data_IF_374564480490
#
_entry.id   IF_374564480490
#
_cell.length_a   1.000
_cell.length_b   1.000
_cell.length_c   1.000
_cell.angle_alpha   90.00
_cell.angle_beta   90.00
_cell.angle_gamma   90.00
#
_symmetry.space_group_name_H-M   'P 1'
#
loop_
_entity.id
_entity.type
_entity.pdbx_description
1 polymer ?
#
# COMPACT_ATOMS: atom_id res chain seq x y z
N UNK A 1 15.56 -4.78 1.81
CA UNK A 1 15.02 -4.77 3.31
C UNK A 1 15.50 -3.82 4.12
N UNK A 2 16.29 -2.52 3.85
CA UNK A 2 16.06 -1.00 4.53
C UNK A 2 14.75 -0.37 4.25
N UNK A 3 14.44 -0.08 3.09
CA UNK A 3 12.97 0.28 2.32
C UNK A 3 11.75 -0.15 2.80
N UNK A 4 12.02 -1.53 3.18
CA UNK A 4 10.46 -1.99 3.99
C UNK A 4 10.49 -2.37 5.11
N UNK A 5 11.45 -1.50 6.55
CA UNK A 5 11.08 -1.36 7.59
C UNK A 5 11.16 0.72 7.63
N UNK A 6 11.16 1.54 6.66
CA UNK A 6 10.60 2.80 6.43
C UNK A 6 9.74 2.79 6.28
N UNK A 7 8.41 2.20 5.64
CA UNK A 7 7.29 2.58 5.69
C UNK A 7 6.53 1.68 6.81
N UNK A 8 6.49 0.33 7.41
CA UNK A 8 6.21 -0.48 8.26
C UNK A 8 6.10 0.12 9.76
N UNK A 9 7.19 0.31 10.27
CA UNK A 9 7.32 0.93 11.33
C UNK A 9 6.55 2.09 11.96
N UNK A 10 6.49 2.88 11.26
CA UNK A 10 5.85 4.41 11.49
C UNK A 10 4.32 4.37 11.37
N UNK A 11 3.80 3.29 10.10
CA UNK A 11 2.43 3.16 10.09
C UNK A 11 2.03 2.51 11.13
N UNK A 12 2.52 0.92 12.00
CA UNK A 12 2.21 0.31 12.77
C UNK A 12 2.27 1.14 14.26
N UNK A 13 3.26 2.42 14.40
CA UNK A 13 2.92 2.75 15.29
C UNK A 13 2.14 3.96 15.24
N UNK A 14 1.71 4.72 14.02
CA UNK A 14 0.46 5.22 13.93
C UNK A 14 -0.69 4.62 14.09
N UNK A 15 -1.05 3.50 13.88
CA UNK A 15 -2.45 2.85 14.24
C UNK A 15 -2.64 2.52 15.63
N UNK A 16 -1.29 2.19 16.28
CA UNK A 16 -1.69 2.15 17.76
C UNK A 16 -1.97 3.07 18.50
N UNK A 17 -1.31 4.22 17.88
CA UNK A 17 -1.86 5.47 18.78
C UNK A 17 -3.11 6.25 18.31
N UNK A 18 -3.46 5.69 17.23
CA UNK A 18 -5.09 6.32 16.69
C UNK A 18 -6.22 5.78 17.11
N UNK A 19 -5.77 4.94 18.66
CA UNK A 19 -7.02 3.80 19.23
C UNK A 19 -6.37 3.50 20.31
N UNK A 20 -7.83 3.55 21.54
CA UNK A 20 -7.67 3.25 22.54
C UNK A 20 -6.83 1.91 23.18
N UNK A 21 -6.40 1.65 24.19
CA UNK A 21 -5.63 0.76 24.78
C UNK A 21 -5.74 -1.02 24.71
N UNK A 22 -7.21 -1.03 24.79
CA UNK A 22 -7.53 -1.82 24.96
C UNK A 22 -8.31 -2.50 23.66
N UNK A 23 -8.32 -1.59 22.54
CA UNK A 23 -8.29 -2.06 21.15
C UNK A 23 -7.41 -1.64 20.14
N UNK A 24 -6.11 -2.09 20.62
CA UNK A 24 -4.56 -2.69 20.10
C UNK A 24 -4.70 -3.66 19.54
N UNK A 25 -4.81 -4.38 19.68
CA UNK A 25 -4.64 -6.03 19.26
C UNK A 25 -5.75 -6.00 18.30
N UNK A 26 -7.14 -5.60 18.83
CA UNK A 26 -8.19 -5.68 17.12
C UNK A 26 -7.38 -4.73 15.88
N UNK A 27 -7.05 -3.60 16.52
CA UNK A 27 -6.32 -2.49 14.87
C UNK A 27 -5.46 -2.94 14.65
N UNK A 28 -4.91 -3.66 15.39
CA UNK A 28 -3.55 -4.37 14.56
C UNK A 28 -3.88 -5.59 13.41
N UNK A 29 -4.20 -6.60 14.25
CA UNK A 29 -4.96 -7.40 13.34
C UNK A 29 -6.04 -7.17 12.30
N UNK A 30 -6.75 -6.24 12.49
CA UNK A 30 -7.57 -5.43 11.34
C UNK A 30 -6.51 -5.05 10.13
N UNK A 31 -5.39 -4.31 10.44
CA UNK A 31 -4.88 -3.30 9.92
C UNK A 31 -3.67 -4.79 9.30
N UNK A 32 -3.20 -5.85 9.06
CA UNK A 32 -3.08 -6.86 9.05
C UNK A 32 -3.95 -7.60 8.54
N UNK A 33 -4.90 -7.50 8.61
CA UNK A 33 -6.23 -8.39 7.43
C UNK A 33 -6.09 -7.90 6.37
N UNK A 34 -6.60 -6.33 6.34
CA UNK A 34 -6.79 -5.56 5.41
C UNK A 34 -5.48 -5.36 4.42
N UNK A 35 -4.25 -5.12 5.30
CA UNK A 35 -2.50 -5.08 3.66
C UNK A 35 -2.70 -6.69 3.74
N UNK A 36 -2.52 -7.53 4.07
CA UNK A 36 -2.93 -8.98 3.28
C UNK A 36 -3.49 -9.20 2.69
N UNK A 37 -4.80 -8.90 2.61
CA UNK A 37 -5.54 -9.12 1.30
C UNK A 37 -6.09 -8.34 0.15
N UNK A 38 -5.74 -6.96 0.48
CA UNK A 38 -5.24 -5.91 -0.63
C UNK A 38 -3.84 -6.42 -1.12
N UNK A 39 -2.86 -6.52 -0.69
CA UNK A 39 -1.61 -7.31 -0.69
C UNK A 39 -1.31 -8.22 -2.01
N UNK A 40 -1.99 -9.07 -1.26
CA UNK A 40 -2.32 -10.23 -2.47
C UNK A 40 -3.02 -9.88 -3.40
N UNK A 41 -4.54 -9.61 -3.21
CA UNK A 41 -5.68 -9.46 -4.19
C UNK A 41 -4.76 -8.08 -5.53
N UNK A 42 -4.49 -6.99 -4.82
CA UNK A 42 -3.78 -5.66 -5.45
C UNK A 42 -2.91 -6.70 -6.53
N UNK A 43 -2.07 -7.27 -5.27
CA UNK A 43 -0.50 -7.41 -6.15
C UNK A 43 -0.10 -9.05 -7.10
N UNK A 44 -1.36 -9.69 -7.52
CA UNK A 44 -1.66 -10.49 -8.20
C UNK A 44 -2.67 -9.99 -9.60
N UNK A 45 -3.67 -9.11 -8.91
CA UNK A 45 -4.58 -9.01 -10.07
C UNK A 45 -4.21 -7.87 -11.02
N UNK A 46 -3.50 -6.81 -10.72
CA UNK A 46 -2.90 -5.25 -11.10
C UNK A 46 -2.32 -5.78 -12.27
N UNK A 47 -1.56 -6.72 -11.87
CA UNK A 47 -0.07 -6.89 -13.41
C UNK A 47 -0.59 -7.65 -14.25
N UNK A 48 -1.49 -8.80 -13.90
CA UNK A 48 -2.11 -9.77 -14.57
C UNK A 48 -3.16 -8.73 -15.74
N UNK A 49 -3.81 -7.90 -15.13
CA UNK A 49 -5.09 -7.09 -15.96
C UNK A 49 -4.39 -5.93 -16.78
N UNK A 50 -3.40 -5.73 -16.40
CA UNK A 50 -2.45 -4.78 -17.02
C UNK A 50 -1.95 -5.59 -18.40
N UNK A 51 -1.37 -6.58 -18.04
CA UNK A 51 -0.37 -7.07 -18.93
C UNK A 51 -1.42 -7.79 -20.28
N UNK A 52 -2.38 -8.08 -19.80
CA UNK A 52 -3.64 -8.19 -20.32
C UNK A 52 -4.23 -7.47 -21.86
N UNK A 53 -4.31 -6.02 -20.98
CA UNK A 53 -4.30 -4.65 -21.56
C UNK A 53 -3.32 -4.29 -22.37
N UNK A 54 -2.30 -4.61 -21.94
CA UNK A 54 -0.98 -4.50 -23.37
C UNK A 54 -0.91 -5.48 -23.98
N UNK A 55 -1.02 -6.47 -23.94
CA UNK A 55 -0.99 -7.72 -24.62
C UNK A 55 -1.24 -7.23 -26.02
N UNK A 56 -2.26 -6.76 -26.54
CA UNK A 56 -2.70 -6.35 -27.99
C UNK A 56 -1.40 -5.23 -28.52
N UNK A 57 -1.26 -4.53 -27.73
CA UNK A 57 0.13 -3.52 -28.48
C UNK A 57 1.45 -3.97 -28.49
N UNK A 58 1.63 -4.49 -27.45
CA UNK A 58 3.42 -5.12 -27.03
C UNK A 58 3.89 -6.31 -26.87
N UNK A 59 2.86 -6.87 -27.02
CA UNK A 59 3.13 -8.73 -27.43
C UNK A 59 4.10 -9.56 -26.19
N UNK A 60 5.21 -9.80 -25.88
CA UNK A 60 6.25 -10.03 -25.34
C UNK A 60 7.00 -8.85 -24.12
N UNK A 61 6.60 -7.91 -24.54
CA UNK A 61 7.22 -6.54 -23.64
C UNK A 61 5.88 -6.53 -22.79
N UNK A 62 4.21 -6.38 -23.04
CA UNK A 62 3.54 -5.80 -22.18
C UNK A 62 3.55 -6.57 -20.62
N UNK A 63 4.28 -7.65 -20.45
CA UNK A 63 4.93 -7.67 -19.06
C UNK A 63 5.81 -6.72 -18.11
N UNK A 64 6.87 -6.28 -19.11
CA UNK A 64 7.85 -5.57 -18.43
C UNK A 64 7.31 -3.72 -18.10
N UNK A 65 6.25 -3.64 -19.20
CA UNK A 65 4.84 -2.42 -19.29
C UNK A 65 3.84 -2.30 -18.15
N UNK A 66 3.56 -3.66 -17.72
CA UNK A 66 2.81 -3.57 -16.99
C UNK A 66 3.10 -3.46 -15.49
N UNK A 67 4.83 -4.14 -15.01
CA UNK A 67 5.61 -3.64 -14.34
C UNK A 67 5.78 -2.00 -14.08
N UNK A 68 6.53 -1.57 -15.25
CA UNK A 68 7.00 0.29 -15.18
C UNK A 68 5.02 0.69 -14.97
N UNK A 69 3.64 0.58 -15.13
CA UNK A 69 2.87 0.86 -14.61
C UNK A 69 2.53 1.13 -13.63
N UNK A 70 2.74 -0.32 -12.75
CA UNK A 70 2.55 -0.61 -11.22
C UNK A 70 3.45 0.00 -10.57
N UNK A 71 5.16 0.71 -10.83
CA UNK A 71 6.19 1.71 -10.37
C UNK A 71 5.17 2.79 -10.24
N UNK A 72 4.86 3.16 -11.03
CA UNK A 72 4.22 4.88 -11.46
C UNK A 72 3.29 4.79 -10.80
N UNK A 73 2.25 3.57 -10.46
CA UNK A 73 0.82 3.34 -9.05
C UNK A 73 1.78 3.89 -7.91
N UNK A 74 2.61 2.89 -7.48
CA UNK A 74 3.64 3.53 -6.32
C UNK A 74 4.17 4.79 -5.91
N UNK A 75 4.40 5.33 -7.06
CA UNK A 75 4.46 7.12 -6.91
C UNK A 75 3.19 7.75 -6.64
N UNK A 76 2.12 7.60 -7.14
CA UNK A 76 0.97 7.83 -6.93
C UNK A 76 0.38 7.77 -5.31
N UNK A 77 1.02 6.84 -4.94
CA UNK A 77 0.80 6.00 -3.58
C UNK A 77 1.64 6.57 -2.38
N UNK A 78 3.13 6.79 -2.62
CA UNK A 78 3.97 7.74 -1.94
C UNK A 78 3.14 9.20 -2.10
N UNK A 79 3.15 9.71 -3.01
CA UNK A 79 2.23 10.90 -2.74
C UNK A 79 1.13 11.16 -1.96
N UNK A 80 0.05 10.09 -2.04
CA UNK A 80 -1.30 10.58 -1.12
C UNK A 80 -0.47 9.93 -0.01
N UNK A 81 0.23 9.03 0.35
CA UNK A 81 1.21 8.59 1.77
C UNK A 81 1.46 9.79 2.60
N UNK A 82 1.89 10.76 1.92
CA UNK A 82 2.45 12.52 1.96
C UNK A 82 1.75 13.56 2.68
N UNK A 83 0.77 13.41 1.43
CA UNK A 83 -0.49 14.10 2.02
C UNK A 83 -1.44 13.50 3.32
N UNK A 84 -1.57 12.26 3.58
CA UNK A 84 -2.11 11.78 4.52
C UNK A 84 -1.35 12.15 5.75
N UNK A 85 -0.24 11.84 5.47
CA UNK A 85 1.09 12.02 6.85
C UNK A 85 0.65 13.49 7.31
N UNK A 86 0.81 14.37 6.20
CA UNK A 86 0.17 16.14 6.94
C UNK A 86 -0.84 15.86 7.24
N UNK A 87 -2.02 15.48 7.09
CA UNK A 87 -3.38 15.55 7.77
C UNK A 87 -3.24 14.66 8.77
N UNK A 88 -2.30 13.23 9.51
CA UNK A 88 -2.61 12.80 10.55
C UNK A 88 -2.48 13.82 11.64
N UNK A 89 -1.43 14.46 11.95
CA UNK A 89 -1.81 15.94 12.79
C UNK A 89 -3.03 16.37 13.12
N UNK A 90 -3.78 16.40 12.61
CA UNK A 90 -4.99 16.82 12.70
C UNK A 90 -6.10 15.42 13.93
N UNK A 91 -5.72 14.10 14.03
CA UNK A 91 -6.41 13.44 14.38
C UNK A 91 -5.78 12.55 14.82
N UNK A 92 -4.52 13.47 15.96
CA UNK A 92 -3.79 13.10 16.98
C UNK A 92 -4.77 12.48 18.37
N UNK A 93 -5.19 11.90 18.69
CA UNK A 93 -5.61 11.84 20.14
C UNK A 93 -4.00 11.31 21.21
N UNK A 94 -4.40 12.15 22.33
CA UNK A 94 -3.06 12.13 23.08
C UNK A 94 -3.59 10.74 24.26
#
# INVERSE_FOLDING_TARGET
TALNLAWLGPVITAVQHLVPAHMRTTASAMFLLINNLFGIAVGYYLPGVLSDALRPRYGIESLRYAFYIVLGFYLVASLLFVLASRKIKKDWVD
#
